data_IF_429797482270
#
_entry.id   IF_429797482270
#
_cell.length_a   1.000
_cell.length_b   1.000
_cell.length_c   1.000
_cell.angle_alpha   90.00
_cell.angle_beta   90.00
_cell.angle_gamma   90.00
#
_symmetry.space_group_name_H-M   'P 1'
#
loop_
_entity.id
_entity.type
_entity.pdbx_description
1 polymer ?
#
# COMPACT_ATOMS: atom_id res chain seq x y z
N UNK A 1 28.52 2.82 44.27
CA UNK A 1 27.73 3.74 43.61
C UNK A 1 28.10 3.79 42.60
N UNK A 2 28.99 4.32 41.95
CA UNK A 2 29.16 4.58 40.05
C UNK A 2 28.69 3.56 39.07
N UNK A 3 29.16 2.06 39.66
CA UNK A 3 28.63 0.52 38.84
C UNK A 3 27.33 0.55 39.14
N UNK A 4 26.65 1.04 39.99
CA UNK A 4 24.96 0.64 40.01
C UNK A 4 24.39 1.45 38.99
N UNK A 5 24.71 2.94 38.84
CA UNK A 5 24.25 3.99 38.11
C UNK A 5 25.10 3.71 36.69
N UNK A 6 25.78 2.83 36.44
CA UNK A 6 25.89 2.44 34.72
C UNK A 6 25.14 1.45 34.42
N UNK A 7 24.75 0.45 35.38
CA UNK A 7 23.76 -0.54 35.25
C UNK A 7 22.59 -0.49 34.59
N UNK A 8 21.82 0.50 35.77
CA UNK A 8 20.55 1.41 35.79
C UNK A 8 20.32 2.09 34.30
N UNK A 9 21.62 3.16 34.21
CA UNK A 9 21.41 3.43 32.33
C UNK A 9 21.29 2.47 31.72
N UNK A 10 22.43 1.74 31.69
CA UNK A 10 22.14 0.58 30.79
C UNK A 10 21.35 0.06 29.84
N UNK A 11 20.52 -0.45 31.35
CA UNK A 11 18.95 -1.07 31.19
C UNK A 11 18.43 -0.23 31.01
N UNK A 12 17.83 1.20 31.27
CA UNK A 12 16.65 1.87 30.42
C UNK A 12 17.46 2.04 28.90
N UNK A 13 18.66 2.27 28.50
CA UNK A 13 18.71 2.06 26.94
C UNK A 13 18.53 1.10 26.54
N UNK A 14 18.67 -0.34 27.48
CA UNK A 14 18.31 -0.85 26.11
C UNK A 14 16.88 -1.05 26.70
N UNK A 15 15.89 -1.12 27.33
CA UNK A 15 14.70 -0.97 26.74
C UNK A 15 13.96 -0.03 25.55
N UNK A 16 14.73 1.22 26.28
CA UNK A 16 14.36 2.13 25.12
C UNK A 16 14.75 1.38 23.73
N UNK A 17 15.90 1.44 23.21
CA UNK A 17 16.19 0.15 22.25
C UNK A 17 15.74 -0.37 21.56
N UNK A 18 15.32 -1.67 22.63
CA UNK A 18 14.74 -2.96 22.61
C UNK A 18 13.22 -2.23 21.95
N UNK A 19 12.63 -1.62 22.61
CA UNK A 19 10.83 -1.13 22.37
C UNK A 19 11.26 -0.71 20.80
N UNK A 20 11.81 0.47 20.86
CA UNK A 20 12.22 0.87 19.45
C UNK A 20 11.97 0.13 18.00
N UNK A 21 12.94 -0.82 18.20
CA UNK A 21 13.40 -1.78 17.26
C UNK A 21 12.26 -2.91 17.04
N UNK A 22 11.25 -3.33 18.19
CA UNK A 22 10.53 -3.98 18.57
C UNK A 22 9.20 -3.18 17.38
N UNK A 23 9.06 -2.05 17.57
CA UNK A 23 8.40 -1.23 17.16
C UNK A 23 8.58 -0.97 15.06
N UNK A 24 9.31 -0.71 15.25
CA UNK A 24 9.87 -0.75 13.59
C UNK A 24 9.47 -2.33 13.05
N UNK A 25 10.12 -3.50 13.49
CA UNK A 25 9.79 -4.66 13.11
C UNK A 25 8.74 -5.10 12.56
N UNK A 26 7.69 -4.87 13.80
CA UNK A 26 5.99 -5.26 13.70
C UNK A 26 5.89 -3.87 12.46
N UNK A 27 6.43 -2.83 11.68
CA UNK A 27 6.10 -2.45 10.77
C UNK A 27 6.41 -2.70 9.45
N UNK A 28 7.70 -3.44 9.02
CA UNK A 28 8.12 -3.58 8.18
C UNK A 28 7.44 -5.12 7.80
N UNK A 29 6.88 -5.97 8.88
CA UNK A 29 6.28 -7.35 9.13
C UNK A 29 4.66 -6.89 8.38
N UNK A 30 4.21 -5.85 8.25
CA UNK A 30 2.75 -5.70 8.11
C UNK A 30 3.14 -5.00 6.35
N UNK A 31 3.88 -4.03 6.38
CA UNK A 31 4.12 -3.91 5.00
C UNK A 31 4.70 -4.48 4.18
N UNK A 32 5.42 -5.38 4.19
CA UNK A 32 6.86 -6.20 3.58
C UNK A 32 5.41 -7.46 2.30
N UNK A 33 5.41 -8.33 3.55
CA UNK A 33 4.75 -9.88 3.43
C UNK A 33 3.41 -10.26 3.19
N UNK A 34 2.69 -9.74 3.98
CA UNK A 34 1.34 -10.25 4.55
C UNK A 34 0.34 -9.25 3.61
N UNK A 35 0.86 -8.04 3.50
CA UNK A 35 -0.41 -7.02 2.42
C UNK A 35 -0.62 -7.81 1.33
N UNK A 36 0.41 -9.09 0.68
CA UNK A 36 0.20 -9.61 -0.81
C UNK A 36 -0.96 -10.43 -0.88
N UNK A 37 -1.70 -11.18 0.35
CA UNK A 37 -2.89 -11.34 0.35
C UNK A 37 -4.21 -10.71 0.28
N UNK A 38 -3.82 -9.39 0.59
CA UNK A 38 -4.63 -8.29 0.40
C UNK A 38 -4.81 -7.28 -0.38
N UNK A 39 -4.66 -7.94 -1.77
CA UNK A 39 -4.16 -6.99 -3.04
C UNK A 39 -5.13 -7.61 -4.31
N UNK A 40 -6.02 -8.39 -3.92
CA UNK A 40 -7.27 -8.23 -5.31
C UNK A 40 -8.48 -8.14 -4.38
N UNK A 41 -8.81 -6.68 -3.37
CA UNK A 41 -9.77 -5.86 -3.44
C UNK A 41 -10.10 -5.44 -5.03
N UNK A 42 -10.41 -6.75 -6.26
CA UNK A 42 -11.01 -6.22 -7.26
C UNK A 42 -12.37 -5.82 -6.89
N UNK A 43 -12.68 -4.56 -7.40
CA UNK A 43 -13.71 -3.69 -6.96
C UNK A 43 -14.96 -5.08 -7.94
N UNK A 44 -16.31 -5.11 -7.51
CA UNK A 44 -16.86 -5.80 -7.78
C UNK A 44 -17.61 -6.08 -9.31
N UNK A 45 -17.41 -4.88 -9.98
CA UNK A 45 -17.26 -4.44 -11.26
C UNK A 45 -16.16 -4.72 -12.24
N UNK A 46 -14.66 -4.54 -11.67
CA UNK A 46 -14.10 -5.16 -12.41
C UNK A 46 -14.34 -6.49 -13.26
N UNK A 47 -13.88 -6.24 -14.49
CA UNK A 47 -13.79 -7.25 -15.41
C UNK A 47 -13.19 -8.40 -14.60
N UNK A 48 -13.79 -9.68 -15.38
CA UNK A 48 -12.75 -10.40 -15.19
C UNK A 48 -11.86 -10.97 -16.38
N UNK A 49 -10.53 -11.40 -16.57
CA UNK A 49 -9.28 -11.89 -17.02
C UNK A 49 -10.25 -12.55 -18.78
N UNK A 50 -10.69 -12.22 -19.50
CA UNK A 50 -11.13 -12.23 -20.67
C UNK A 50 -12.40 -12.16 -20.99
N UNK A 51 -12.90 -11.40 -20.34
CA UNK A 51 -14.18 -10.62 -20.29
C UNK A 51 -14.07 -9.53 -21.76
N UNK A 52 -14.85 -9.77 -22.73
CA UNK A 52 -15.07 -8.61 -23.42
C UNK A 52 -15.48 -7.13 -22.91
N UNK A 53 -14.79 -6.46 -22.45
CA UNK A 53 -14.81 -4.57 -22.20
C UNK A 53 -15.40 -4.02 -23.52
N UNK A 54 -16.76 -3.69 -23.52
CA UNK A 54 -16.84 -2.11 -24.58
C UNK A 54 -15.66 -1.09 -24.88
N UNK A 55 -15.02 -1.36 -25.26
CA UNK A 55 -13.94 0.23 -25.39
C UNK A 55 -14.56 0.63 -26.51
N UNK A 56 -15.03 2.16 -25.96
CA UNK A 56 -15.48 2.97 -26.99
C UNK A 56 -14.09 4.23 -27.07
N UNK A 57 -13.90 3.69 -28.26
CA UNK A 57 -12.84 4.67 -29.23
C UNK A 57 -13.49 5.64 -29.68
N UNK A 58 -12.62 6.87 -28.58
CA UNK A 58 -12.88 8.20 -28.83
C UNK A 58 -11.86 9.39 -29.64
N UNK A 59 -11.61 8.43 -30.33
CA UNK A 59 -10.63 9.61 -31.02
C UNK A 59 -11.41 10.18 -31.97
N UNK A 60 -10.29 11.28 -31.99
CA UNK A 60 -10.98 13.10 -32.68
C UNK A 60 -11.51 12.79 -33.53
N UNK A 61 -11.33 12.25 -34.54
CA UNK A 61 -12.16 12.21 -35.91
C UNK A 61 -13.17 11.30 -35.39
N UNK A 62 -13.35 10.81 -34.71
CA UNK A 62 -14.83 10.04 -34.23
C UNK A 62 -15.55 10.90 -33.57
N UNK A 63 -14.99 11.91 -32.60
CA UNK A 63 -15.90 12.73 -31.92
C UNK A 63 -16.06 13.98 -32.72
N UNK A 64 -15.45 14.41 -33.52
CA UNK A 64 -16.27 15.82 -34.39
C UNK A 64 -17.02 15.14 -35.37
N UNK A 65 -17.14 13.67 -35.84
CA UNK A 65 -18.36 13.15 -36.76
C UNK A 65 -19.89 12.73 -35.81
N UNK A 66 -19.38 12.55 -34.23
CA UNK A 66 -20.91 12.43 -33.64
C UNK A 66 -20.99 13.89 -33.06
N UNK A 67 -20.55 14.51 -33.01
CA UNK A 67 -20.65 15.88 -32.65
C UNK A 67 -21.44 17.17 -33.63
N UNK A 68 -21.13 17.18 -35.09
CA UNK A 68 -21.91 16.88 -36.05
C UNK A 68 -23.32 16.11 -36.74
N UNK A 69 -23.40 15.52 -35.98
CA UNK A 69 -24.11 14.56 -36.24
C UNK A 69 -25.12 14.95 -35.00
N UNK A 70 -25.16 15.18 -33.89
CA UNK A 70 -26.03 15.37 -32.43
C UNK A 70 -26.43 16.82 -32.58
N UNK A 71 -25.50 17.74 -33.48
CA UNK A 71 -26.09 19.12 -33.78
C UNK A 71 -27.30 18.89 -34.73
#
# INVERSE_FOLDING_TARGET
MEALFGIVYFTCFAVIAGGAFALMRQSIDQTGLKSKAKTNNRHPEAPLEGESVMYVDLSRERLERLYEKAS
#
